data_IF_975387210841
#
_entry.id   IF_975387210841
#
_cell.length_a   1.000
_cell.length_b   1.000
_cell.length_c   1.000
_cell.angle_alpha   90.00
_cell.angle_beta   90.00
_cell.angle_gamma   90.00
#
_symmetry.space_group_name_H-M   'P 1'
#
loop_
_entity.id
_entity.type
_entity.pdbx_description
1 polymer ?
#
# COMPACT_ATOMS: atom_id res chain seq x y z
N UNK A 1 8.88 -3.66 3.25
CA UNK A 1 7.55 -3.83 3.43
C UNK A 1 6.82 -2.53 3.74
N UNK A 2 6.40 -1.66 2.89
CA UNK A 2 6.37 0.12 3.61
C UNK A 2 5.30 -0.21 5.01
N UNK A 3 4.78 0.35 5.87
CA UNK A 3 4.10 0.75 7.23
C UNK A 3 3.16 1.60 6.33
N UNK A 4 1.61 1.28 5.97
CA UNK A 4 1.17 1.98 5.58
C UNK A 4 0.45 2.93 6.44
N UNK A 5 -0.31 3.65 6.22
CA UNK A 5 -0.67 4.47 7.01
C UNK A 5 -1.83 3.79 7.92
N UNK A 6 -2.64 2.33 7.25
CA UNK A 6 -3.08 1.89 8.10
C UNK A 6 -2.90 1.04 8.97
N UNK A 7 -2.81 1.84 10.59
CA UNK A 7 -2.37 1.64 11.59
C UNK A 7 -2.58 0.10 12.56
N UNK A 8 -2.07 0.04 12.92
CA UNK A 8 -2.05 -1.61 13.51
C UNK A 8 -3.54 -1.50 14.57
N UNK A 9 -3.90 -0.28 15.09
CA UNK A 9 -5.29 -0.40 15.89
C UNK A 9 -6.67 -0.70 14.46
N UNK A 10 -6.60 -0.33 13.54
CA UNK A 10 -7.38 -0.08 12.35
C UNK A 10 -7.48 -1.90 12.16
N UNK A 11 -6.15 -2.17 11.67
CA UNK A 11 -6.26 -3.82 11.64
C UNK A 11 -6.51 -4.67 12.62
N UNK A 12 -6.49 -4.38 14.01
CA UNK A 12 -7.28 -5.17 14.86
C UNK A 12 -8.41 -5.06 15.06
N UNK A 13 -9.03 -3.75 14.91
CA UNK A 13 -10.64 -3.48 14.61
C UNK A 13 -11.20 -4.34 13.07
N UNK A 14 -10.46 -4.20 12.31
CA UNK A 14 -11.24 -5.11 11.44
C UNK A 14 -11.63 -6.32 11.79
N UNK A 15 -9.99 -6.96 12.54
CA UNK A 15 -10.21 -8.64 12.55
C UNK A 15 -11.34 -8.82 14.21
N UNK A 16 -11.78 -7.23 14.99
CA UNK A 16 -12.84 -7.57 15.56
C UNK A 16 -13.95 -7.75 15.22
N UNK A 17 -14.38 -6.51 14.29
CA UNK A 17 -15.31 -6.65 13.34
C UNK A 17 -15.70 -7.90 12.29
N UNK A 18 -14.34 -8.60 12.13
CA UNK A 18 -14.34 -9.98 11.57
C UNK A 18 -14.93 -10.89 11.79
N UNK A 19 -14.38 -11.06 13.35
CA UNK A 19 -14.73 -11.99 13.78
C UNK A 19 -15.91 -11.71 14.78
N UNK A 20 -16.48 -10.82 15.32
CA UNK A 20 -17.68 -10.20 15.65
C UNK A 20 -18.98 -10.92 14.49
N UNK A 21 -18.85 -10.58 13.28
CA UNK A 21 -20.00 -11.01 12.46
C UNK A 21 -19.46 -12.84 12.06
N UNK A 22 -18.53 -13.49 11.92
CA UNK A 22 -18.55 -14.91 12.14
C UNK A 22 -19.48 -15.61 12.65
N UNK A 23 -18.80 -14.76 14.09
CA UNK A 23 -20.08 -15.38 15.34
C UNK A 23 -21.22 -15.21 15.34
N UNK A 24 -21.83 -13.87 14.76
CA UNK A 24 -23.17 -13.58 14.49
C UNK A 24 -23.88 -14.82 13.50
N UNK A 25 -23.12 -15.04 12.19
CA UNK A 25 -23.42 -16.04 11.19
C UNK A 25 -23.71 -17.43 11.90
N UNK A 26 -22.53 -17.65 12.59
CA UNK A 26 -22.35 -18.94 13.13
C UNK A 26 -23.42 -19.65 14.41
N UNK A 27 -23.45 -18.58 14.94
CA UNK A 27 -24.19 -19.03 16.32
C UNK A 27 -25.86 -17.99 16.44
N UNK A 28 -26.14 -16.92 15.25
CA UNK A 28 -27.37 -16.80 14.98
C UNK A 28 -28.35 -17.84 14.05
N UNK A 29 -29.46 -18.76 14.17
CA UNK A 29 -30.04 -19.29 13.14
C UNK A 29 -31.51 -18.86 12.86
N UNK A 30 -32.14 -18.24 13.85
CA UNK A 30 -33.11 -17.68 13.31
C UNK A 30 -33.50 -15.97 14.60
N UNK A 31 -32.88 -14.49 14.04
CA UNK A 31 -32.78 -13.57 14.22
C UNK A 31 -33.99 -13.48 15.03
N UNK A 32 -35.23 -13.67 14.64
CA UNK A 32 -36.64 -13.27 14.66
C UNK A 32 -37.33 -13.83 15.75
N UNK A 33 -36.80 -15.29 15.78
CA UNK A 33 -36.80 -16.28 17.06
C UNK A 33 -36.01 -16.51 18.17
N UNK A 34 -35.14 -15.48 18.25
CA UNK A 34 -33.94 -15.70 18.96
C UNK A 34 -33.59 -17.34 19.31
N UNK A 35 -33.56 -17.98 18.28
CA UNK A 35 -32.85 -19.23 18.06
C UNK A 35 -31.29 -18.88 18.41
N UNK A 36 -30.49 -19.62 18.95
CA UNK A 36 -28.81 -19.72 19.14
C UNK A 36 -28.69 -21.21 18.79
N UNK A 37 -28.02 -21.27 18.01
CA UNK A 37 -27.02 -22.68 17.83
C UNK A 37 -26.20 -23.05 19.12
N UNK A 38 -26.39 -24.20 19.67
CA UNK A 38 -25.93 -24.89 21.05
C UNK A 38 -24.93 -26.22 20.53
N UNK A 39 -23.51 -25.21 20.49
CA UNK A 39 -22.62 -25.95 19.40
C UNK A 39 -22.33 -27.71 20.98
N UNK A 40 -22.10 -28.24 19.34
CA UNK A 40 -21.42 -29.97 20.39
C UNK A 40 -20.12 -29.73 20.24
N UNK A 41 -19.52 -30.73 21.39
CA UNK A 41 -17.88 -30.69 21.51
C UNK A 41 -16.77 -30.86 20.42
N UNK A 42 -17.55 -31.53 19.01
CA UNK A 42 -16.56 -31.49 17.67
C UNK A 42 -16.66 -30.52 16.83
N UNK A 43 -17.92 -29.49 17.33
CA UNK A 43 -18.03 -28.22 16.57
C UNK A 43 -16.95 -27.35 17.57
N UNK A 44 -17.55 -27.53 19.02
CA UNK A 44 -16.16 -26.53 19.52
C UNK A 44 -14.49 -26.76 19.13
N UNK A 45 -14.29 -27.77 19.12
CA UNK A 45 -12.97 -28.01 18.86
C UNK A 45 -12.61 -27.72 17.30
N UNK A 46 -13.27 -27.93 16.61
CA UNK A 46 -13.31 -27.57 14.90
C UNK A 46 -12.88 -25.87 14.98
N UNK A 47 -13.83 -25.21 15.69
CA UNK A 47 -13.66 -23.67 15.68
C UNK A 47 -12.49 -23.04 16.52
N UNK A 48 -11.90 -23.89 17.31
CA UNK A 48 -10.50 -24.37 17.91
C UNK A 48 -9.16 -23.58 16.78
N UNK A 49 -9.87 -24.80 16.42
CA UNK A 49 -8.59 -25.71 15.17
C UNK A 49 -8.70 -25.04 14.01
N UNK A 50 -10.06 -24.15 13.56
CA UNK A 50 -10.34 -23.15 12.96
C UNK A 50 -9.58 -21.81 13.02
N UNK A 51 -9.40 -21.05 13.66
CA UNK A 51 -9.16 -19.77 14.76
C UNK A 51 -7.45 -19.90 14.63
N UNK A 52 -6.97 -21.28 15.19
CA UNK A 52 -5.52 -21.42 15.22
C UNK A 52 -5.10 -21.43 13.62
N UNK A 53 -5.70 -22.26 12.98
CA UNK A 53 -5.24 -22.35 11.64
C UNK A 53 -5.36 -20.94 10.41
N UNK A 54 -6.34 -20.32 11.26
CA UNK A 54 -6.78 -18.76 10.53
C UNK A 54 -5.92 -17.52 10.38
N UNK A 55 -5.19 -17.97 11.96
CA UNK A 55 -3.77 -16.92 12.59
C UNK A 55 -2.72 -17.73 12.07
N UNK A 56 -2.33 -18.74 11.98
CA UNK A 56 -1.21 -19.58 12.11
C UNK A 56 -1.08 -19.01 10.19
N UNK A 57 -2.01 -19.21 8.95
CA UNK A 57 -1.96 -18.90 8.12
C UNK A 57 -1.84 -17.37 7.30
N UNK A 58 -2.49 -16.16 8.29
CA UNK A 58 -2.06 -14.84 8.09
C UNK A 58 -1.20 -14.64 8.61
N UNK A 59 -0.54 -14.52 9.91
CA UNK A 59 0.83 -14.17 10.34
C UNK A 59 1.77 -14.83 9.52
N UNK A 60 2.14 -16.53 9.64
CA UNK A 60 3.31 -16.70 9.43
C UNK A 60 3.24 -17.34 7.55
N UNK A 61 2.04 -17.72 6.69
CA UNK A 61 2.05 -18.01 5.37
C UNK A 61 1.70 -16.86 4.70
N UNK A 62 1.06 -16.54 4.92
CA UNK A 62 0.83 -15.16 4.15
C UNK A 62 1.95 -14.23 4.08
N UNK A 63 2.21 -13.64 5.39
CA UNK A 63 3.39 -12.98 5.41
C UNK A 63 4.90 -13.51 4.24
N UNK A 64 4.85 -14.51 4.38
CA UNK A 64 5.95 -15.47 3.80
C UNK A 64 5.73 -15.21 2.12
N UNK A 65 4.91 -16.04 1.57
CA UNK A 65 4.35 -15.99 0.25
C UNK A 65 4.29 -14.64 -0.09
N UNK A 66 4.07 -13.04 0.43
CA UNK A 66 3.76 -12.04 0.03
C UNK A 66 4.75 -10.81 -0.16
N UNK A 67 6.30 -11.30 0.85
CA UNK A 67 7.62 -10.65 0.64
C UNK A 67 8.43 -10.95 -0.30
N UNK A 68 7.89 -12.02 -1.41
CA UNK A 68 8.37 -12.13 -2.21
C UNK A 68 7.52 -13.23 -3.43
N UNK A 69 6.77 -12.15 -3.97
CA UNK A 69 5.57 -13.09 -4.47
C UNK A 69 5.65 -14.42 -5.47
N UNK A 70 5.41 -15.42 -5.48
CA UNK A 70 5.85 -16.44 -6.31
C UNK A 70 4.86 -17.31 -6.39
N UNK A 71 4.01 -17.91 -7.25
CA UNK A 71 3.36 -19.19 -7.56
C UNK A 71 3.31 -20.30 -6.73
N UNK A 72 4.47 -20.90 -7.00
CA UNK A 72 5.24 -22.18 -6.34
C UNK A 72 4.96 -21.71 -4.59
N UNK A 73 5.42 -20.40 -3.62
CA UNK A 73 6.05 -20.49 -2.35
C UNK A 73 4.46 -20.05 -2.25
N UNK A 74 3.21 -20.04 -3.30
CA UNK A 74 1.69 -19.83 -2.92
C UNK A 74 1.22 -20.93 -2.64
N UNK A 75 1.60 -21.96 -3.54
CA UNK A 75 0.80 -23.63 -3.20
C UNK A 75 1.70 -23.98 -2.50
N UNK A 76 2.85 -23.92 -2.01
CA UNK A 76 3.17 -24.74 -0.98
C UNK A 76 2.83 -24.06 0.74
N UNK A 77 2.74 -22.58 0.37
CA UNK A 77 2.15 -22.15 1.77
C UNK A 77 0.55 -23.38 2.32
N UNK A 78 -0.44 -22.66 1.19
CA UNK A 78 -1.33 -23.63 0.92
C UNK A 78 -1.30 -24.61 1.69
N UNK A 79 -0.82 -25.85 1.06
CA UNK A 79 -0.11 -27.10 1.46
C UNK A 79 0.09 -27.30 2.48
N UNK A 80 1.10 -26.45 3.23
CA UNK A 80 1.42 -26.10 4.64
C UNK A 80 0.48 -25.81 5.61
N UNK A 81 -0.42 -25.49 4.90
CA UNK A 81 -1.67 -24.97 6.04
C UNK A 81 -2.90 -25.77 6.22
N UNK A 82 -2.77 -26.60 5.00
CA UNK A 82 -3.42 -27.68 5.12
C UNK A 82 -3.08 -28.83 5.64
N UNK A 83 -1.77 -29.36 5.82
CA UNK A 83 -1.04 -30.20 6.62
C UNK A 83 -1.50 -29.80 8.23
N UNK A 84 -0.93 -28.26 8.52
CA UNK A 84 -1.22 -27.88 9.80
C UNK A 84 -1.89 -27.87 10.58
N UNK A 85 -3.67 -27.39 9.78
CA UNK A 85 -4.78 -27.97 9.92
C UNK A 85 -5.43 -29.45 10.62
N UNK A 86 -4.80 -30.09 9.44
CA UNK A 86 -5.10 -32.07 9.62
C UNK A 86 -4.35 -32.38 10.83
N UNK A 87 -2.86 -31.71 10.92
CA UNK A 87 -2.16 -32.49 12.16
C UNK A 87 -2.98 -31.86 13.71
N UNK A 88 -3.43 -30.68 13.83
CA UNK A 88 -4.00 -29.96 14.52
C UNK A 88 -5.56 -30.66 15.19
N UNK A 89 -5.69 -30.36 13.56
CA UNK A 89 -7.79 -31.53 14.17
C UNK A 89 -7.29 -32.91 15.19
N UNK A 90 -6.85 -33.80 13.98
CA UNK A 90 -6.13 -34.99 14.54
C UNK A 90 -5.84 -35.04 16.27
N UNK A 91 -4.83 -34.02 16.57
CA UNK A 91 -4.42 -33.56 17.87
C UNK A 91 -5.57 -33.47 18.65
N UNK A 92 -6.07 -32.76 18.48
CA UNK A 92 -7.27 -32.29 19.31
C UNK A 92 -8.59 -33.02 19.39
N UNK A 93 -8.93 -33.91 18.35
CA UNK A 93 -10.19 -34.34 18.23
C UNK A 93 -9.81 -35.94 18.27
N UNK A 94 -8.71 -36.31 18.31
CA UNK A 94 -8.84 -37.82 17.96
C UNK A 94 -7.79 -38.19 19.32
N UNK A 95 -6.94 -37.13 20.08
CA UNK A 95 -5.86 -37.65 21.36
C UNK A 95 -6.54 -36.78 22.05
N UNK A 96 -6.64 -35.52 22.45
CA UNK A 96 -6.95 -34.67 23.06
C UNK A 96 -8.81 -35.07 23.95
N UNK A 97 -9.52 -34.93 22.84
CA UNK A 97 -10.70 -35.34 23.39
C UNK A 97 -11.05 -36.77 23.65
N UNK A 98 -10.35 -37.64 23.28
CA UNK A 98 -10.56 -39.38 23.45
C UNK A 98 -9.88 -38.89 25.10
N UNK A 99 -8.73 -38.45 25.64
CA UNK A 99 -8.23 -38.28 26.68
C UNK A 99 -9.08 -37.92 27.66
N UNK A 100 -9.65 -36.54 27.51
CA UNK A 100 -10.20 -35.73 28.24
C UNK A 100 -12.16 -35.98 28.53
N UNK A 101 -12.69 -36.34 27.42
CA UNK A 101 -14.05 -37.22 27.37
C UNK A 101 -14.17 -38.57 26.92
N UNK A 102 -13.72 -39.25 26.58
CA UNK A 102 -13.44 -40.32 26.02
C UNK A 102 -14.44 -40.76 24.56
N UNK A 103 -14.33 -39.19 23.73
CA UNK A 103 -14.92 -39.38 22.72
C UNK A 103 -13.98 -38.89 21.49
N UNK A 104 -14.22 -39.58 20.56
CA UNK A 104 -13.54 -39.19 19.59
C UNK A 104 -14.18 -39.04 17.93
N UNK A 105 -13.53 -38.04 17.27
CA UNK A 105 -14.63 -37.35 15.99
C UNK A 105 -14.77 -38.47 14.55
N UNK A 106 -13.56 -39.46 14.44
CA UNK A 106 -13.85 -40.43 13.28
C UNK A 106 -13.53 -41.65 14.02
N UNK A 107 -14.33 -42.61 13.27
CA UNK A 107 -14.08 -44.01 13.92
C UNK A 107 -13.91 -44.81 12.59
N UNK A 108 -13.13 -45.85 12.68
CA UNK A 108 -12.80 -46.51 11.49
C UNK A 108 -13.09 -46.21 9.75
N UNK A 109 -12.38 -44.58 10.12
CA UNK A 109 -12.31 -44.18 8.71
C UNK A 109 -11.05 -44.35 7.79
N UNK A 110 -11.51 -44.95 6.42
CA UNK A 110 -9.97 -44.89 5.43
C UNK A 110 -9.18 -44.09 5.11
N UNK A 111 -8.03 -43.58 5.48
CA UNK A 111 -7.15 -42.93 5.34
C UNK A 111 -7.79 -41.32 3.92
N UNK A 112 -7.61 -41.85 3.16
CA UNK A 112 -8.24 -40.82 2.01
C UNK A 112 -9.69 -40.14 2.07
N UNK A 113 -10.27 -40.42 2.97
CA UNK A 113 -11.83 -40.00 3.23
C UNK A 113 -11.10 -39.45 4.16
N UNK A 114 -10.41 -39.14 5.23
CA UNK A 114 -10.00 -38.37 6.76
C UNK A 114 -9.62 -37.26 5.93
N UNK A 115 -9.01 -37.47 4.49
CA UNK A 115 -7.47 -36.41 4.11
C UNK A 115 -8.77 -35.41 3.07
N UNK A 116 -9.65 -36.20 2.51
CA UNK A 116 -10.82 -35.32 1.82
C UNK A 116 -11.96 -34.29 2.82
N UNK A 117 -11.99 -34.69 3.78
CA UNK A 117 -12.53 -34.18 4.73
C UNK A 117 -11.79 -33.13 5.19
N UNK A 118 -10.78 -33.43 5.95
CA UNK A 118 -10.52 -32.37 6.06
C UNK A 118 -9.74 -31.15 5.20
N UNK A 119 -9.62 -31.53 3.88
CA UNK A 119 -9.49 -30.62 2.87
C UNK A 119 -10.52 -29.64 2.75
N UNK A 120 -12.14 -30.08 2.54
CA UNK A 120 -12.81 -29.24 2.95
C UNK A 120 -12.83 -28.26 4.04
N UNK A 121 -12.92 -28.60 5.38
CA UNK A 121 -13.00 -27.91 6.17
C UNK A 121 -11.74 -27.29 6.99
N UNK A 122 -10.58 -27.74 6.13
CA UNK A 122 -9.34 -26.79 5.98
C UNK A 122 -9.58 -25.67 5.30
N UNK A 123 -10.54 -25.77 3.91
CA UNK A 123 -10.32 -25.05 3.05
C UNK A 123 -10.64 -23.34 3.27
N UNK A 124 -12.09 -23.13 4.19
CA UNK A 124 -12.97 -22.11 4.81
C UNK A 124 -11.98 -21.38 5.55
N UNK A 125 -11.22 -21.32 6.74
CA UNK A 125 -10.24 -20.68 7.60
C UNK A 125 -9.07 -20.16 6.25
N UNK A 126 -8.59 -21.20 5.88
CA UNK A 126 -7.19 -20.58 4.71
C UNK A 126 -8.05 -19.51 3.80
N UNK A 127 -9.11 -19.78 2.72
CA UNK A 127 -9.86 -19.18 1.78
C UNK A 127 -9.85 -17.58 2.94
N UNK A 128 -10.39 -17.41 3.96
CA UNK A 128 -10.87 -16.72 5.20
C UNK A 128 -9.98 -15.86 5.32
N UNK A 129 -8.85 -16.75 5.81
CA UNK A 129 -7.37 -15.59 5.87
C UNK A 129 -6.84 -14.73 5.21
N UNK A 130 -6.49 -15.98 3.72
CA UNK A 130 -6.42 -15.67 2.17
C UNK A 130 -6.85 -13.73 2.03
N UNK A 131 -8.31 -13.86 2.33
CA UNK A 131 -8.73 -13.13 1.74
C UNK A 131 -8.87 -11.43 2.81
N UNK A 132 -8.48 -11.53 3.76
CA UNK A 132 -8.38 -10.50 4.69
C UNK A 132 -7.09 -9.70 4.68
N UNK A 133 -6.28 -11.19 4.73
CA UNK A 133 -4.23 -10.77 4.16
C UNK A 133 -4.59 -9.79 3.16
N UNK A 134 -5.40 -10.63 1.83
CA UNK A 134 -5.41 -9.91 0.97
C UNK A 134 -5.86 -7.94 0.55
N UNK A 135 -6.84 -8.27 0.98
CA UNK A 135 -7.72 -6.58 1.45
C UNK A 135 -6.78 -6.01 2.36
N UNK A 136 -6.15 -6.48 3.38
CA UNK A 136 -5.21 -5.36 3.85
C UNK A 136 -4.18 -4.68 3.44
N UNK A 137 -3.24 -6.06 2.72
CA UNK A 137 -2.36 -5.60 2.10
C UNK A 137 -2.70 -4.69 0.64
N UNK A 138 -3.81 -5.10 0.19
CA UNK A 138 -4.14 -4.12 -1.06
C UNK A 138 -4.45 -2.35 -0.69
N UNK A 139 -5.02 -2.44 0.74
CA UNK A 139 -5.55 -1.14 1.28
C UNK A 139 -4.08 -0.45 1.19
N UNK A 140 -2.54 -1.17 2.06
CA UNK A 140 -2.12 -0.72 2.29
C UNK A 140 -0.74 -0.27 1.08
N UNK A 141 -1.45 -1.58 0.15
CA UNK A 141 -0.57 -0.64 -1.45
C UNK A 141 -1.16 0.30 -2.40
N UNK A 142 -2.29 0.18 -2.12
CA UNK A 142 -3.20 1.84 -2.28
C UNK A 142 -2.50 2.89 -1.42
N UNK A 143 -2.13 2.97 -0.42
CA UNK A 143 -1.93 3.98 0.55
C UNK A 143 -0.58 4.26 0.22
N UNK A 144 0.50 3.32 -0.25
CA UNK A 144 1.46 3.32 -0.62
C UNK A 144 1.78 4.08 -2.15
N UNK A 145 0.70 3.79 -3.28
CA UNK A 145 1.18 4.17 -4.33
C UNK A 145 0.63 5.81 -4.12
N UNK A 146 -0.04 6.17 -3.59
CA UNK A 146 -1.05 7.58 -3.17
C UNK A 146 0.30 8.13 -2.84
N UNK A 147 0.73 8.08 -1.72
CA UNK A 147 2.66 8.81 -1.09
C UNK A 147 3.52 8.87 -2.21
N UNK A 148 3.92 7.63 -2.92
CA UNK A 148 4.57 7.84 -4.35
C UNK A 148 4.63 8.39 -5.28
N UNK A 149 3.15 8.68 -5.45
CA UNK A 149 2.40 9.67 -6.72
C UNK A 149 2.74 11.31 -6.12
N UNK A 150 2.40 11.61 -4.90
CA UNK A 150 2.52 12.55 -4.07
C UNK A 150 4.41 13.19 -4.17
N UNK A 151 5.04 12.23 -3.52
CA UNK A 151 6.40 12.43 -3.88
C UNK A 151 7.29 13.14 -4.85
N UNK A 152 6.69 12.43 -6.03
CA UNK A 152 6.89 12.23 -7.82
C UNK A 152 6.51 13.69 -7.83
N UNK A 153 5.15 14.48 -7.54
CA UNK A 153 4.75 15.53 -8.09
C UNK A 153 5.38 16.39 -7.29
N UNK A 154 5.95 16.41 -6.38
CA UNK A 154 6.40 17.22 -5.33
C UNK A 154 8.17 17.60 -5.83
N UNK A 155 8.33 16.25 -6.44
CA UNK A 155 9.86 16.46 -7.09
C UNK A 155 9.96 17.05 -8.80
N UNK A 156 8.92 16.40 -9.19
CA UNK A 156 8.53 17.30 -10.63
C UNK A 156 8.62 19.05 -10.43
N UNK A 157 8.11 19.54 -9.42
CA UNK A 157 7.77 20.84 -9.03
C UNK A 157 9.41 21.01 -8.45
N UNK A 158 9.68 20.62 -7.91
CA UNK A 158 11.67 21.02 -6.95
C UNK A 158 12.23 20.70 -8.56
N UNK A 159 11.96 20.23 -9.36
CA UNK A 159 13.20 20.12 -10.67
C UNK A 159 12.66 21.50 -11.23
N UNK A 160 11.30 21.53 -12.03
CA UNK A 160 10.75 22.73 -12.45
C UNK A 160 11.35 23.94 -11.69
N UNK A 161 11.34 23.93 -11.00
CA UNK A 161 11.45 25.41 -10.25
C UNK A 161 13.08 25.48 -9.99
N UNK A 162 14.10 24.24 -10.13
CA UNK A 162 15.50 24.55 -10.23
C UNK A 162 15.98 24.91 -11.90
N UNK A 163 15.34 25.23 -12.24
CA UNK A 163 15.17 25.68 -13.83
C UNK A 163 15.43 27.02 -13.85
N UNK A 164 14.94 27.74 -12.54
CA UNK A 164 14.58 28.69 -12.30
C UNK A 164 16.17 28.99 -11.34
N UNK A 165 17.23 29.48 -12.05
CA UNK A 165 18.43 30.15 -10.83
C UNK A 165 17.70 31.77 -10.12
N UNK A 166 17.07 31.37 -9.24
CA UNK A 166 16.82 32.33 -8.05
C UNK A 166 18.10 33.80 -7.72
N UNK A 167 19.55 33.29 -7.71
CA UNK A 167 20.50 34.22 -7.74
C UNK A 167 20.84 34.99 -8.92
N UNK A 168 20.75 34.40 -10.28
CA UNK A 168 20.17 35.38 -11.32
C UNK A 168 19.66 36.05 -11.16
N UNK A 169 18.11 36.03 -10.63
CA UNK A 169 16.85 36.54 -10.53
C UNK A 169 17.32 37.85 -9.59
N UNK A 170 17.70 37.57 -8.60
CA UNK A 170 18.17 38.35 -7.59
C UNK A 170 19.23 39.07 -7.97
N UNK A 171 20.35 38.74 -8.81
CA UNK A 171 21.33 39.51 -9.37
C UNK A 171 20.75 40.65 -9.90
N UNK A 172 20.31 40.16 -11.71
CA UNK A 172 19.57 40.65 -12.23
C UNK A 172 18.76 41.64 -11.85
N UNK A 173 17.60 41.88 -11.17
CA UNK A 173 17.15 42.73 -10.07
C UNK A 173 17.81 43.94 -9.64
N UNK A 174 18.94 43.58 -9.04
CA UNK A 174 19.82 44.37 -8.52
C UNK A 174 20.37 45.28 -9.27
N UNK A 175 20.66 44.59 -10.09
CA UNK A 175 21.47 45.45 -11.25
C UNK A 175 20.80 46.93 -12.08
N UNK A 176 19.45 45.98 -12.66
CA UNK A 176 18.25 46.92 -12.44
C UNK A 176 18.13 47.92 -11.75
N UNK A 177 17.62 47.61 -10.67
CA UNK A 177 17.40 48.58 -9.45
C UNK A 177 18.94 49.90 -9.45
N UNK A 178 20.00 49.42 -9.92
CA UNK A 178 20.85 50.29 -9.91
C UNK A 178 20.81 51.33 -11.00
N UNK A 179 20.29 50.39 -12.41
CA UNK A 179 20.39 51.17 -13.48
C UNK A 179 19.30 52.03 -13.10
N UNK A 180 18.14 52.08 -12.67
CA UNK A 180 17.42 52.45 -12.29
C UNK A 180 17.70 53.56 -11.80
N UNK A 181 18.20 53.88 -10.40
CA UNK A 181 18.88 54.83 -9.56
C UNK A 181 19.89 55.90 -10.24
N UNK A 182 21.05 55.14 -11.01
CA UNK A 182 21.80 56.17 -11.83
C UNK A 182 21.44 56.22 -12.88
N UNK A 183 19.61 56.40 -13.45
CA UNK A 183 19.16 56.90 -14.31
C UNK A 183 19.08 56.72 -15.44
N UNK A 184 20.24 55.43 -15.75
CA UNK A 184 20.32 55.11 -17.29
C UNK A 184 19.24 54.52 -18.03
N UNK A 185 19.61 55.01 -19.10
CA UNK A 185 19.02 54.53 -20.25
C UNK A 185 18.66 53.14 -20.64
N UNK A 186 18.83 52.07 -20.42
CA UNK A 186 19.29 50.76 -20.42
C UNK A 186 18.46 50.32 -19.56
N UNK A 187 17.57 50.87 -18.46
CA UNK A 187 16.71 50.22 -17.69
C UNK A 187 15.52 49.23 -17.66
N UNK A 188 14.79 50.12 -18.70
CA UNK A 188 13.44 49.71 -19.36
C UNK A 188 13.91 48.74 -20.12
N UNK A 189 14.80 48.42 -20.75
CA UNK A 189 15.11 47.37 -21.64
C UNK A 189 15.40 46.32 -20.79
N UNK A 190 16.53 46.26 -19.93
CA UNK A 190 16.23 45.43 -18.85
C UNK A 190 15.67 44.58 -18.66
N UNK A 191 14.72 45.47 -17.66
CA UNK A 191 13.02 44.76 -17.23
C UNK A 191 12.57 44.29 -18.41
N UNK A 192 12.31 44.73 -19.58
CA UNK A 192 11.61 43.80 -20.68
C UNK A 192 12.63 42.61 -20.52
N UNK A 193 13.79 42.73 -20.71
CA UNK A 193 13.97 41.64 -21.32
C UNK A 193 14.16 40.44 -19.69
N UNK A 194 14.07 40.65 -18.91
CA UNK A 194 13.62 39.70 -17.07
C UNK A 194 12.07 39.27 -17.80
N UNK A 195 11.30 40.33 -17.29
CA UNK A 195 9.80 40.02 -18.02
C UNK A 195 10.38 38.36 -18.95
N UNK A 196 10.63 38.61 -20.37
CA UNK A 196 10.47 38.09 -21.57
C UNK A 196 11.27 36.62 -20.86
N UNK A 197 12.77 36.25 -20.03
CA UNK A 197 12.67 35.65 -19.32
C UNK A 197 12.09 34.37 -18.52
N UNK A 198 11.45 35.71 -17.39
CA UNK A 198 10.46 34.90 -16.19
C UNK A 198 9.16 34.35 -17.38
N UNK A 199 8.67 35.12 -18.01
CA UNK A 199 7.87 34.70 -18.93
C UNK A 199 7.82 32.88 -19.46
N UNK A 200 8.90 33.07 -20.18
CA UNK A 200 9.60 31.64 -20.95
C UNK A 200 9.94 30.55 -19.75
N UNK A 201 10.53 31.00 -19.08
CA UNK A 201 10.67 29.95 -17.62
C UNK A 201 9.50 29.11 -16.99
N UNK A 202 8.52 30.64 -16.79
CA UNK A 202 7.02 30.15 -15.94
C UNK A 202 6.15 29.41 -16.88
N UNK A 203 6.15 29.78 -18.47
CA UNK A 203 4.81 29.05 -19.21
C UNK A 203 5.66 28.07 -20.35
N UNK A 204 6.77 28.13 -20.82
CA UNK A 204 7.07 27.52 -21.50
C UNK A 204 8.09 26.09 -21.10
N UNK A 205 8.57 26.31 -19.57
CA UNK A 205 9.23 25.18 -19.34
C UNK A 205 8.30 24.22 -18.85
N UNK A 206 6.74 24.43 -18.77
CA UNK A 206 5.80 23.63 -18.50
C UNK A 206 5.28 22.99 -19.33
N UNK A 207 5.69 22.98 -20.57
CA UNK A 207 5.53 22.16 -21.81
C UNK A 207 6.53 20.71 -21.97
N UNK A 208 6.19 19.42 -22.03
CA UNK A 208 6.63 18.32 -22.49
C UNK A 208 7.61 18.30 -23.43
N UNK A 209 7.57 19.06 -24.76
CA UNK A 209 8.57 19.59 -25.17
C UNK A 209 8.35 21.34 -25.96
N UNK A 210 9.92 21.85 -26.05
CA UNK A 210 10.00 22.96 -26.53
C UNK A 210 10.62 23.08 -28.15
N UNK A 211 10.17 24.19 -28.92
CA UNK A 211 10.59 24.00 -30.26
C UNK A 211 12.47 24.62 -29.91
N UNK A 212 13.00 24.07 -30.78
CA UNK A 212 14.49 24.76 -30.61
C UNK A 212 14.64 26.20 -30.72
N UNK A 213 13.55 26.64 -31.72
CA UNK A 213 13.84 28.19 -31.78
C UNK A 213 13.72 28.90 -30.65
N UNK A 214 12.69 28.44 -29.53
CA UNK A 214 12.37 29.20 -28.76
C UNK A 214 13.52 29.26 -27.65
N UNK A 215 14.23 27.92 -27.35
CA UNK A 215 15.75 27.99 -26.14
C UNK A 215 16.31 28.98 -27.09
N UNK A 216 16.64 28.68 -28.04
CA UNK A 216 17.63 29.88 -28.83
C UNK A 216 17.47 31.25 -28.79
N UNK A 217 15.85 31.75 -28.79
CA UNK A 217 15.90 32.95 -28.42
C UNK A 217 16.13 33.38 -26.86
N UNK A 218 15.30 31.94 -26.41
CA UNK A 218 15.48 32.09 -24.57
C UNK A 218 17.35 32.36 -24.60
N UNK A 219 17.97 31.91 -25.20
CA UNK A 219 19.73 31.66 -24.96
C UNK A 219 20.13 33.82 -24.73
N UNK A 220 19.52 34.21 -26.36
CA UNK A 220 20.11 35.01 -26.89
C UNK A 220 19.17 35.90 -25.81
N UNK A 221 18.27 36.25 -25.21
CA UNK A 221 17.37 37.39 -23.90
C UNK A 221 18.57 37.13 -22.71
N UNK A 222 18.69 36.17 -22.24
CA UNK A 222 20.01 35.78 -21.09
C UNK A 222 21.09 36.58 -21.22
N UNK A 223 21.87 36.35 -22.87
CA UNK A 223 22.91 37.11 -23.34
C UNK A 223 22.78 38.51 -22.93
N UNK A 224 22.03 38.89 -23.40
CA UNK A 224 21.43 40.46 -23.71
C UNK A 224 21.47 41.46 -22.68
N UNK A 225 20.52 40.43 -21.93
CA UNK A 225 20.34 40.90 -20.44
C UNK A 225 21.87 41.37 -19.72
N UNK A 226 23.04 40.20 -19.37
CA UNK A 226 24.23 39.97 -18.95
C UNK A 226 24.91 41.40 -19.51
N UNK A 227 24.88 41.64 -20.62
CA UNK A 227 25.72 42.81 -21.95
C UNK A 227 25.05 43.93 -21.20
N UNK A 228 23.72 44.08 -20.74
CA UNK A 228 22.74 45.59 -20.56
C UNK A 228 22.99 45.97 -18.84
N UNK A 229 23.31 44.56 -17.73
CA UNK A 229 23.83 44.77 -16.66
C UNK A 229 24.78 44.39 -16.41
N UNK A 230 25.64 44.17 -16.96
CA UNK A 230 27.32 44.35 -16.55
C UNK A 230 27.91 45.83 -16.79
N UNK A 231 27.79 46.81 -15.62
CA UNK A 231 28.57 47.78 -15.77
C UNK A 231 29.47 47.70 -15.02
N UNK A 232 30.70 47.74 -15.62
CA UNK A 232 32.08 48.16 -15.02
C UNK A 232 31.96 49.69 -13.98
#
# INVERSE_FOLDING_TARGET
MHKGTLSKKAEILIHIVYWFLMAYFTFIKNPIRARLYVPDLFFITYLIVFILTFYFHYFAVMKFVFKSFQWKRFFAGVLVSYLFFTALRWLIEQVITHILFQRINYTNTAFLNYMFDNLQYSSMPIILSSLLWFVIYFIRLLEYNQIILEENKSTEIKFLKAQINPHFIFNTLNNIYSMVYFQSDKSLTAIEKLSQIMRFTTYESQKEKIKLSDEIDYIKYNRKIEMCTNIN
#
